data_IF_353756067123
#
_entry.id   IF_353756067123
#
_cell.length_a   1.000
_cell.length_b   1.000
_cell.length_c   1.000
_cell.angle_alpha   90.00
_cell.angle_beta   90.00
_cell.angle_gamma   90.00
#
_symmetry.space_group_name_H-M   'P 1'
#
loop_
_entity.id
_entity.type
_entity.pdbx_description
1 polymer ?
#
# COMPACT_ATOMS: atom_id res chain seq x y z
N UNK A 1 -5.24 10.64 4.82
CA UNK A 1 -6.13 11.12 4.21
C UNK A 1 -5.58 12.31 3.37
N UNK A 2 -5.52 12.29 2.02
CA UNK A 2 -4.54 12.68 1.05
C UNK A 2 -5.82 13.98 0.43
N UNK A 3 -5.07 15.35 0.72
CA UNK A 3 -6.03 16.54 0.80
C UNK A 3 -6.54 16.79 -0.79
N UNK A 4 -7.67 17.41 -0.98
CA UNK A 4 -8.09 17.67 -2.51
C UNK A 4 -7.21 18.33 -3.49
N UNK A 5 -7.34 17.71 -4.21
CA UNK A 5 -6.72 17.16 -5.25
C UNK A 5 -6.88 18.83 -6.57
N UNK A 6 -6.94 19.93 -6.06
CA UNK A 6 -7.35 21.60 -6.42
C UNK A 6 -6.05 22.04 -6.29
N UNK A 7 -4.90 21.95 -6.23
CA UNK A 7 -3.92 22.67 -6.03
C UNK A 7 -2.91 21.92 -6.82
N UNK A 8 -2.82 20.53 -7.24
CA UNK A 8 -1.72 19.97 -8.19
C UNK A 8 -1.47 20.44 -9.74
N UNK A 9 -1.21 21.70 -9.79
CA UNK A 9 -0.62 22.90 -10.94
C UNK A 9 0.64 22.39 -10.80
N UNK A 10 0.98 21.74 -12.21
CA UNK A 10 2.88 21.18 -12.84
C UNK A 10 2.99 21.60 -13.82
N UNK A 11 4.10 21.80 -13.79
CA UNK A 11 5.00 22.42 -14.81
C UNK A 11 5.99 21.45 -15.52
N UNK A 12 6.05 21.09 -16.56
CA UNK A 12 6.80 20.61 -17.30
C UNK A 12 7.99 21.97 -18.09
N UNK A 13 8.94 22.24 -17.41
CA UNK A 13 9.87 23.32 -17.35
C UNK A 13 10.47 22.98 -18.34
N UNK A 14 11.38 24.05 -19.86
CA UNK A 14 11.73 23.73 -20.75
C UNK A 14 11.59 21.93 -21.34
N UNK A 15 10.96 21.65 -21.73
CA UNK A 15 10.69 20.49 -22.35
C UNK A 15 11.40 20.24 -23.67
N UNK A 16 12.40 19.97 -23.50
CA UNK A 16 13.39 19.31 -25.33
C UNK A 16 13.91 18.07 -25.11
N UNK A 17 13.59 17.60 -26.34
CA UNK A 17 14.44 16.37 -27.12
C UNK A 17 15.71 16.63 -27.94
N UNK A 18 16.92 16.01 -27.65
CA UNK A 18 18.43 16.58 -27.93
C UNK A 18 18.44 15.09 -29.08
N UNK A 19 18.64 15.45 -30.31
CA UNK A 19 18.66 14.47 -31.48
C UNK A 19 20.15 13.96 -31.79
N UNK A 20 20.68 12.88 -32.93
CA UNK A 20 21.54 12.19 -32.45
C UNK A 20 22.41 13.35 -33.15
N UNK A 21 22.10 14.25 -33.62
CA UNK A 21 23.26 15.25 -33.86
C UNK A 21 23.86 16.56 -33.19
N UNK A 22 22.87 16.25 -31.47
CA UNK A 22 23.28 17.33 -30.59
C UNK A 22 22.19 18.55 -30.86
N UNK A 23 21.31 18.76 -31.85
CA UNK A 23 20.14 19.66 -31.81
C UNK A 23 19.33 19.54 -30.83
N UNK A 24 18.61 20.45 -30.36
CA UNK A 24 17.63 20.49 -29.62
C UNK A 24 16.17 20.39 -30.09
N UNK A 25 15.11 19.90 -29.70
CA UNK A 25 13.56 20.13 -30.07
C UNK A 25 13.17 20.50 -29.01
N UNK A 26 12.31 21.77 -28.78
CA UNK A 26 11.43 22.16 -27.92
C UNK A 26 10.19 21.11 -28.07
N UNK A 27 9.17 20.73 -27.11
CA UNK A 27 8.15 20.24 -26.97
C UNK A 27 6.94 21.46 -27.13
N UNK A 28 7.36 22.37 -27.20
CA UNK A 28 5.91 22.99 -27.36
C UNK A 28 5.76 23.46 -28.51
N UNK A 29 7.14 23.21 -29.41
CA UNK A 29 6.88 23.22 -30.71
C UNK A 29 6.28 22.20 -31.89
N UNK A 30 6.45 20.82 -30.35
CA UNK A 30 5.74 19.96 -31.23
C UNK A 30 4.12 19.58 -31.04
N UNK A 31 3.59 19.33 -31.84
CA UNK A 31 1.90 18.91 -31.77
C UNK A 31 1.67 17.69 -30.45
N UNK A 32 1.28 17.98 -29.34
CA UNK A 32 1.18 16.22 -29.25
C UNK A 32 0.03 15.74 -29.78
N UNK A 33 0.47 14.15 -29.35
CA UNK A 33 -0.67 13.47 -29.84
C UNK A 33 -2.20 13.15 -28.64
N UNK A 34 -1.38 13.31 -27.76
CA UNK A 34 -3.07 13.23 -27.22
C UNK A 34 -1.84 14.02 -25.63
N UNK A 35 -3.34 15.15 -24.74
CA UNK A 35 -2.80 15.66 -23.62
C UNK A 35 -4.38 15.21 -22.65
N UNK A 36 -4.28 14.71 -20.98
CA UNK A 36 -5.15 14.62 -20.14
C UNK A 36 -4.92 15.77 -19.09
N UNK A 37 -5.54 15.97 -17.97
CA UNK A 37 -5.48 16.40 -17.14
C UNK A 37 -6.59 16.59 -15.99
N UNK A 38 -6.55 16.64 -15.22
CA UNK A 38 -7.63 16.45 -13.67
C UNK A 38 -8.50 17.77 -13.92
N UNK A 39 -7.88 18.51 -13.78
CA UNK A 39 -8.43 20.26 -13.99
C UNK A 39 -7.96 21.04 -15.05
N UNK A 40 -8.67 21.93 -15.42
CA UNK A 40 -8.57 22.83 -16.27
C UNK A 40 -7.61 22.53 -17.58
N UNK A 41 -6.98 23.05 -18.17
CA UNK A 41 -6.12 22.86 -19.54
C UNK A 41 -4.89 22.26 -19.56
N UNK A 42 -4.17 21.29 -19.99
CA UNK A 42 -3.13 21.35 -20.40
C UNK A 42 -2.76 22.56 -21.41
N UNK A 43 -1.46 23.35 -21.10
CA UNK A 43 -1.10 24.34 -22.22
C UNK A 43 0.30 24.50 -22.26
N UNK A 44 0.51 24.88 -23.70
CA UNK A 44 2.35 24.87 -24.03
C UNK A 44 2.26 26.59 -23.57
N UNK A 45 3.36 26.96 -22.80
CA UNK A 45 3.59 28.12 -22.43
C UNK A 45 2.94 29.23 -21.49
N UNK A 46 2.16 28.29 -21.05
CA UNK A 46 0.84 28.67 -19.90
C UNK A 46 1.02 27.98 -18.89
N UNK A 47 0.17 28.31 -17.18
CA UNK A 47 0.14 27.18 -16.49
C UNK A 47 -1.06 26.41 -16.68
N UNK A 48 -1.65 25.37 -15.75
CA UNK A 48 -3.03 25.08 -15.83
C UNK A 48 -4.09 25.60 -15.82
N UNK A 49 -4.26 27.12 -15.50
CA UNK A 49 -5.27 28.59 -15.45
C UNK A 49 -5.03 29.11 -16.50
N UNK A 50 -3.96 29.07 -17.76
CA UNK A 50 -3.82 29.64 -18.87
C UNK A 50 -3.21 31.00 -18.32
N UNK A 51 -2.86 31.38 -16.88
CA UNK A 51 -2.06 32.34 -17.04
C UNK A 51 -0.28 31.46 -17.03
N UNK A 52 1.21 33.05 -16.64
CA UNK A 52 1.75 32.97 -16.54
C UNK A 52 2.54 32.04 -16.25
N UNK A 53 3.57 31.00 -16.17
CA UNK A 53 3.94 29.76 -15.63
C UNK A 53 5.10 30.30 -14.74
N UNK A 54 5.20 29.64 -13.24
CA UNK A 54 5.61 30.30 -12.17
C UNK A 54 6.66 29.68 -11.47
N UNK A 55 7.50 29.09 -11.01
CA UNK A 55 8.12 28.21 -10.07
C UNK A 55 8.91 29.16 -8.81
N UNK A 56 8.57 28.88 -7.79
CA UNK A 56 9.46 29.65 -6.73
C UNK A 56 9.66 31.03 -6.76
N UNK A 57 8.42 31.72 -7.04
CA UNK A 57 8.30 33.22 -7.87
C UNK A 57 9.14 33.63 -8.91
N UNK A 58 9.81 32.35 -9.63
CA UNK A 58 10.91 32.69 -10.95
C UNK A 58 9.29 32.40 -12.07
N UNK A 59 10.01 33.50 -13.45
CA UNK A 59 9.45 33.29 -13.97
C UNK A 59 10.31 31.54 -15.20
N UNK A 60 9.16 30.91 -15.99
CA UNK A 60 9.70 29.76 -16.51
C UNK A 60 9.24 30.45 -18.01
N UNK A 61 9.92 30.02 -18.68
CA UNK A 61 10.59 30.91 -19.90
C UNK A 61 9.90 30.22 -21.07
N UNK A 62 9.49 28.61 -21.10
CA UNK A 62 8.88 27.97 -21.74
C UNK A 62 8.53 26.56 -21.53
N UNK A 63 7.42 26.40 -21.48
CA UNK A 63 7.11 24.98 -21.17
C UNK A 63 5.69 24.34 -21.32
N UNK A 64 5.82 23.58 -20.54
CA UNK A 64 4.01 22.95 -20.50
C UNK A 64 3.26 22.41 -19.07
N UNK A 65 2.16 23.81 -18.98
CA UNK A 65 1.22 23.39 -17.75
C UNK A 65 -0.08 22.53 -17.53
N UNK A 66 0.05 22.01 -16.38
CA UNK A 66 -0.61 20.77 -16.64
C UNK A 66 -1.53 20.68 -15.06
N UNK A 67 -2.61 19.87 -15.11
CA UNK A 67 -3.09 19.74 -13.48
C UNK A 67 -3.36 18.24 -13.23
N UNK A 68 -2.57 17.77 -12.03
CA UNK A 68 -2.72 16.16 -11.84
C UNK A 68 -3.67 15.61 -11.69
N UNK A 69 -4.57 14.34 -12.02
CA UNK A 69 -3.69 13.65 -12.63
C UNK A 69 -3.56 14.31 -14.33
N UNK A 70 -2.21 13.66 -14.87
CA UNK A 70 -2.44 14.34 -16.37
C UNK A 70 -1.62 13.39 -17.24
N UNK A 71 -1.51 13.08 -18.41
CA UNK A 71 -0.57 12.54 -19.45
C UNK A 71 -0.59 13.11 -20.96
N UNK A 72 0.73 13.67 -21.12
CA UNK A 72 0.88 13.67 -22.35
C UNK A 72 1.48 13.54 -23.26
N UNK A 73 1.16 12.96 -24.62
CA UNK A 73 1.70 11.65 -25.52
C UNK A 73 2.60 12.58 -26.42
N UNK A 74 3.39 12.66 -27.13
CA UNK A 74 4.15 12.88 -28.13
C UNK A 74 4.39 11.88 -29.23
N UNK A 75 4.40 11.96 -30.40
CA UNK A 75 4.96 11.25 -31.34
C UNK A 75 6.55 11.77 -31.36
N UNK A 76 7.17 11.24 -30.74
CA UNK A 76 8.99 11.51 -31.01
C UNK A 76 9.61 11.16 -32.34
N UNK A 77 10.17 12.29 -32.66
CA UNK A 77 11.51 12.53 -33.91
C UNK A 77 11.89 11.17 -33.78
N UNK A 78 12.04 10.74 -35.34
CA UNK A 78 13.39 9.93 -35.39
C UNK A 78 14.73 10.34 -35.20
N UNK A 79 15.60 9.80 -34.32
CA UNK A 79 16.77 10.11 -33.86
C UNK A 79 17.39 10.95 -33.17
N UNK A 80 15.86 11.05 -32.05
CA UNK A 80 16.01 11.78 -30.76
C UNK A 80 16.87 10.69 -29.51
N UNK A 81 17.93 10.79 -28.79
CA UNK A 81 18.21 10.15 -28.04
C UNK A 81 18.19 10.43 -26.59
N UNK A 82 17.96 11.65 -25.76
CA UNK A 82 17.39 12.05 -24.79
C UNK A 82 15.83 12.71 -24.82
N UNK A 83 15.14 12.34 -23.56
CA UNK A 83 14.66 13.54 -23.06
C UNK A 83 14.91 14.70 -22.10
N UNK A 84 15.19 16.11 -21.83
CA UNK A 84 15.47 17.09 -20.42
C UNK A 84 14.06 17.72 -20.60
N UNK A 85 13.39 17.69 -18.85
CA UNK A 85 13.22 18.83 -18.33
C UNK A 85 13.14 18.97 -17.19
N UNK A 86 12.80 20.25 -16.39
CA UNK A 86 12.72 20.33 -15.32
C UNK A 86 11.46 19.98 -14.45
N UNK A 87 10.52 19.11 -14.17
CA UNK A 87 9.43 18.75 -13.43
C UNK A 87 8.88 19.95 -12.53
N UNK A 88 8.41 21.08 -11.88
CA UNK A 88 7.62 21.48 -10.46
C UNK A 88 6.54 21.72 -10.87
N UNK A 89 6.49 21.43 -9.39
CA UNK A 89 4.65 22.94 -8.94
C UNK A 89 4.67 24.00 -9.50
N UNK A 90 3.42 24.51 -10.10
CA UNK A 90 3.31 25.59 -10.48
C UNK A 90 2.79 27.01 -9.17
N UNK A 91 3.55 27.94 -9.02
CA UNK A 91 3.11 28.82 -8.35
C UNK A 91 1.47 29.29 -7.74
N UNK A 92 0.58 29.13 -9.51
CA UNK A 92 -0.61 28.82 -9.28
C UNK A 92 -1.74 28.53 -8.66
N UNK A 93 -0.87 26.99 -8.65
CA UNK A 93 -1.45 26.34 -7.85
C UNK A 93 -1.21 26.44 -6.33
N UNK A 94 0.12 26.47 -5.95
CA UNK A 94 1.20 26.44 -4.16
C UNK A 94 0.33 27.29 -3.55
N UNK A 95 0.44 28.35 -4.71
CA UNK A 95 0.07 29.92 -3.66
C UNK A 95 -1.24 29.99 -3.45
N UNK A 96 -2.38 29.57 -4.40
CA UNK A 96 -3.79 29.25 -2.97
C UNK A 96 -3.94 29.61 -2.01
N UNK A 97 -4.86 29.77 -1.27
CA UNK A 97 -5.51 29.82 0.26
C UNK A 97 -4.74 30.33 1.16
N UNK A 98 -3.85 31.36 0.55
CA UNK A 98 -2.96 32.43 1.06
C UNK A 98 -1.58 31.53 1.91
N UNK A 99 -1.27 30.95 0.60
CA UNK A 99 0.45 30.18 0.57
C UNK A 99 0.46 29.21 0.81
N UNK A 100 0.03 28.44 1.43
CA UNK A 100 0.05 27.22 2.24
C UNK A 100 -0.90 26.17 2.04
N UNK A 101 -1.28 26.27 -0.15
CA UNK A 101 -1.81 25.36 -0.58
C UNK A 101 -1.16 23.44 -0.76
N UNK A 102 -1.70 22.53 -0.22
CA UNK A 102 -1.28 21.53 0.02
C UNK A 102 -0.92 20.59 -1.27
N UNK A 103 -0.24 20.87 -2.10
CA UNK A 103 0.21 20.07 -3.52
C UNK A 103 0.94 19.29 -3.70
N UNK A 104 0.93 17.58 -4.28
CA UNK A 104 1.80 17.02 -3.95
C UNK A 104 1.51 16.27 -5.82
N UNK A 105 3.01 16.31 -6.20
CA UNK A 105 2.80 15.60 -7.53
C UNK A 105 4.05 14.74 -7.71
N UNK A 106 4.01 13.62 -8.65
CA UNK A 106 5.16 12.87 -9.35
C UNK A 106 5.10 13.38 -10.57
N UNK A 107 6.49 13.09 -11.07
CA UNK A 107 6.79 13.37 -12.79
C UNK A 107 7.26 11.86 -13.14
N UNK A 108 6.85 11.67 -14.09
CA UNK A 108 7.19 10.26 -15.03
C UNK A 108 7.02 10.27 -16.33
N UNK A 109 8.12 9.80 -16.79
CA UNK A 109 8.40 10.04 -18.61
C UNK A 109 8.62 8.14 -19.05
N UNK A 110 7.94 7.90 -19.84
CA UNK A 110 7.54 6.83 -20.64
C UNK A 110 8.23 7.05 -21.78
N UNK A 111 8.88 6.02 -22.68
CA UNK A 111 8.43 5.79 -24.17
C UNK A 111 7.77 5.03 -24.77
N UNK A 112 6.24 5.06 -23.91
CA UNK A 112 5.31 3.53 -24.38
C UNK A 112 4.38 5.00 -24.05
N UNK A 113 3.12 4.26 -24.61
CA UNK A 113 1.66 4.86 -23.72
C UNK A 113 1.50 4.16 -22.35
N UNK A 114 2.30 5.08 -21.42
CA UNK A 114 1.50 4.70 -20.26
C UNK A 114 0.82 3.80 -19.67
N UNK A 115 -0.64 4.04 -20.17
CA UNK A 115 -1.93 2.85 -19.71
C UNK A 115 -1.31 1.46 -20.25
N UNK A 116 -0.60 1.53 -21.54
CA UNK A 116 -0.01 0.59 -22.24
C UNK A 116 1.04 -0.26 -21.37
N UNK A 117 1.79 0.49 -20.82
CA UNK A 117 3.27 0.25 -19.75
C UNK A 117 2.32 -0.51 -18.94
N UNK A 118 1.65 0.25 -18.01
CA UNK A 118 0.96 -0.38 -17.12
C UNK A 118 0.08 -1.60 -16.96
N UNK A 119 -0.99 -1.37 -18.42
CA UNK A 119 -1.11 -2.30 -18.97
C UNK A 119 -0.54 -4.03 -19.05
N UNK A 120 0.90 -3.60 -19.93
CA UNK A 120 1.76 -4.52 -19.85
C UNK A 120 2.49 -5.37 -18.78
N UNK A 121 2.81 -4.43 -17.27
CA UNK A 121 3.05 -4.56 -16.42
C UNK A 121 1.65 -5.24 -15.65
N UNK A 122 0.40 -4.82 -16.18
CA UNK A 122 -0.95 -5.64 -15.73
C UNK A 122 -1.09 -6.88 -16.38
N UNK A 123 -0.05 -7.42 -17.45
CA UNK A 123 -0.70 -8.40 -18.21
C UNK A 123 0.64 -9.41 -17.57
N UNK A 124 1.44 -8.82 -16.99
CA UNK A 124 2.39 -9.89 -16.02
C UNK A 124 1.88 -9.90 -14.36
N UNK A 125 0.62 -9.05 -14.47
CA UNK A 125 0.24 -9.17 -13.05
C UNK A 125 -1.43 -9.12 -13.23
N UNK A 126 -2.18 -10.89 -13.66
CA UNK A 126 -3.29 -10.87 -13.43
C UNK A 126 -3.77 -10.40 -12.59
N UNK A 127 -4.81 -9.94 -12.90
CA UNK A 127 -6.14 -9.68 -11.61
C UNK A 127 -6.29 -11.04 -11.21
N UNK A 128 -6.14 -11.39 -9.52
CA UNK A 128 -6.59 -12.53 -8.89
C UNK A 128 -6.15 -13.72 -9.38
N UNK A 129 -4.48 -13.84 -9.69
CA UNK A 129 -3.47 -14.69 -8.99
C UNK A 129 -2.61 -13.90 -7.74
N UNK A 130 -2.22 -15.16 -6.80
CA UNK A 130 -1.69 -14.38 -5.44
C UNK A 130 -0.48 -14.95 -6.01
N UNK A 131 0.41 -13.40 -5.62
CA UNK A 131 2.06 -13.80 -5.87
C UNK A 131 2.45 -15.09 -5.18
N UNK A 132 3.34 -15.83 -6.33
CA UNK A 132 3.28 -17.08 -5.19
C UNK A 132 4.54 -17.07 -3.71
N UNK A 133 4.33 -17.81 -2.75
CA UNK A 133 5.49 -17.49 -1.67
C UNK A 133 6.95 -17.14 -2.59
N UNK A 134 7.58 -17.61 -3.33
CA UNK A 134 8.51 -17.21 -3.84
C UNK A 134 9.05 -15.84 -4.09
N UNK A 135 8.15 -15.52 -4.94
CA UNK A 135 7.85 -14.07 -5.73
C UNK A 135 7.41 -13.01 -4.31
N UNK A 136 7.58 -13.00 -3.13
CA UNK A 136 7.30 -12.27 -2.31
C UNK A 136 8.15 -11.22 -1.80
N UNK A 137 9.25 -11.30 -1.87
CA UNK A 137 10.18 -10.41 -1.61
C UNK A 137 10.49 -9.33 -2.64
N UNK A 138 10.17 -9.65 -3.98
CA UNK A 138 10.99 -9.27 -5.50
C UNK A 138 10.31 -7.31 -5.28
N UNK A 139 9.54 -7.36 -4.43
CA UNK A 139 9.18 -6.07 -4.26
C UNK A 139 9.35 -5.27 -3.06
N UNK A 140 10.28 -5.74 -2.53
CA UNK A 140 10.64 -5.12 -0.87
C UNK A 140 12.07 -4.87 -1.08
N UNK A 141 12.19 -3.09 -0.69
CA UNK A 141 13.41 -2.47 -0.90
C UNK A 141 13.55 -2.49 0.76
N UNK A 142 14.82 -3.65 1.03
CA UNK A 142 15.37 -3.82 2.28
C UNK A 142 16.48 -2.96 2.60
N UNK A 143 16.82 -2.04 3.59
CA UNK A 143 17.80 -1.29 4.33
C UNK A 143 18.95 -2.63 4.40
N UNK A 144 20.27 -2.09 3.67
CA UNK A 144 21.22 -3.12 4.05
C UNK A 144 22.07 -3.79 5.02
N UNK A 145 21.72 -2.95 6.58
CA UNK A 145 21.69 -3.94 7.85
C UNK A 145 20.47 -4.51 8.37
N UNK A 146 19.17 -4.75 7.33
CA UNK A 146 18.55 -5.76 7.97
C UNK A 146 17.97 -6.83 6.81
N UNK A 147 17.41 -7.61 7.39
CA UNK A 147 17.16 -8.63 6.40
C UNK A 147 15.29 -9.18 6.24
N UNK A 148 14.86 -9.47 4.90
CA UNK A 148 13.61 -9.98 4.98
C UNK A 148 13.63 -11.52 4.15
N UNK A 149 12.87 -11.88 5.23
CA UNK A 149 12.58 -13.64 4.09
C UNK A 149 10.98 -13.69 4.48
N UNK A 150 10.87 -15.01 3.69
CA UNK A 150 9.48 -15.76 3.57
C UNK A 150 9.52 -16.64 4.99
N UNK A 151 8.62 -16.03 6.24
CA UNK A 151 8.21 -17.01 7.15
C UNK A 151 7.25 -17.89 7.24
N UNK A 152 6.35 -17.81 6.37
CA UNK A 152 5.17 -18.34 6.28
C UNK A 152 4.21 -17.93 5.15
N UNK A 153 3.73 -19.06 4.56
CA UNK A 153 2.54 -19.16 3.48
C UNK A 153 1.63 -19.92 3.36
N UNK A 154 0.77 -20.05 2.34
CA UNK A 154 0.00 -20.81 2.23
C UNK A 154 0.61 -22.34 1.55
N UNK A 155 0.19 -23.42 2.03
CA UNK A 155 -1.22 -23.47 3.24
C UNK A 155 -1.73 -23.55 4.87
N UNK A 156 -0.57 -23.09 5.23
CA UNK A 156 -0.07 -22.88 6.63
C UNK A 156 -0.98 -21.57 7.18
N UNK A 157 -1.11 -20.57 6.49
CA UNK A 157 -1.95 -19.74 6.94
C UNK A 157 -2.57 -19.13 5.42
N UNK A 158 -3.96 -18.89 5.50
CA UNK A 158 -4.77 -18.39 4.67
C UNK A 158 -4.89 -16.73 4.55
N UNK A 159 -5.16 -16.07 5.44
CA UNK A 159 -5.42 -14.62 5.47
C UNK A 159 -5.06 -14.29 6.94
N UNK A 160 -3.75 -13.62 7.27
CA UNK A 160 -3.27 -12.88 8.30
C UNK A 160 -3.87 -11.76 8.67
N UNK A 161 -4.41 -11.62 9.83
CA UNK A 161 -5.21 -10.05 10.18
C UNK A 161 -4.17 -9.45 11.36
N UNK A 162 -3.81 -10.24 12.41
CA UNK A 162 -3.35 -10.10 13.33
C UNK A 162 -2.29 -11.39 13.49
N UNK A 163 -0.68 -10.20 14.48
CA UNK A 163 0.10 -11.48 14.91
C UNK A 163 0.37 -10.97 16.03
N UNK A 164 0.88 -12.29 17.01
CA UNK A 164 2.05 -12.04 18.61
C UNK A 164 3.11 -13.27 18.33
N UNK A 165 4.07 -12.93 19.00
CA UNK A 165 4.99 -13.67 19.09
C UNK A 165 5.24 -14.32 21.15
N UNK A 166 5.38 -15.63 21.05
CA UNK A 166 5.21 -15.65 22.28
C UNK A 166 6.51 -15.96 23.06
N UNK A 167 7.32 -16.90 23.96
CA UNK A 167 8.77 -16.25 24.76
C UNK A 167 9.20 -18.11 24.06
N UNK A 168 8.28 -18.29 23.24
CA UNK A 168 9.10 -19.45 22.76
C UNK A 168 9.62 -19.40 21.00
N UNK A 169 8.86 -18.34 21.04
CA UNK A 169 9.56 -17.67 19.34
C UNK A 169 8.25 -18.26 18.26
N UNK A 170 7.46 -18.33 18.77
CA UNK A 170 6.47 -19.24 17.52
C UNK A 170 5.35 -17.77 17.75
N UNK A 171 5.12 -18.02 16.26
CA UNK A 171 4.42 -16.63 15.31
C UNK A 171 2.95 -16.99 15.99
N UNK A 172 2.39 -16.24 16.73
CA UNK A 172 0.48 -16.85 16.17
C UNK A 172 -0.19 -15.98 15.54
N UNK A 173 -0.83 -16.56 14.78
CA UNK A 173 -1.72 -15.63 13.50
C UNK A 173 -3.03 -15.90 14.00
N UNK A 174 -3.93 -14.47 14.04
CA UNK A 174 -5.59 -14.69 13.38
C UNK A 174 -5.61 -14.83 11.87
N UNK A 175 -5.93 -15.98 11.28
CA UNK A 175 -6.06 -16.57 10.54
C UNK A 175 -7.47 -16.30 10.04
N UNK A 176 -7.96 -15.10 9.35
CA UNK A 176 -9.26 -14.83 9.38
C UNK A 176 -9.69 -15.00 7.31
N UNK A 177 -9.95 -16.16 7.38
CA UNK A 177 -10.96 -16.44 5.85
C UNK A 177 -12.34 -16.06 5.57
N UNK A 178 -12.78 -15.65 6.25
CA UNK A 178 -14.20 -15.44 6.65
C UNK A 178 -14.46 -14.08 7.22
N UNK A 179 -13.34 -12.92 6.57
CA UNK A 179 -13.91 -11.66 6.53
C UNK A 179 -14.56 -10.63 5.46
N UNK A 180 -15.27 -10.04 5.64
CA UNK A 180 -16.51 -9.54 4.97
C UNK A 180 -17.13 -10.40 3.74
N UNK A 181 -16.41 -9.76 2.52
CA UNK A 181 -17.56 -10.77 1.23
C UNK A 181 -17.25 -12.43 1.68
N UNK A 182 -16.13 -12.61 2.44
CA UNK A 182 -16.00 -14.26 1.91
C UNK A 182 -16.55 -15.00 3.47
N UNK A 183 -17.68 -14.21 3.98
CA UNK A 183 -18.39 -14.56 5.09
C UNK A 183 -18.91 -16.28 5.02
N UNK A 184 -18.64 -17.10 5.55
CA UNK A 184 -18.80 -18.46 5.92
C UNK A 184 -18.33 -19.43 4.50
N UNK A 185 -16.98 -18.59 4.16
CA UNK A 185 -15.58 -19.55 3.23
C UNK A 185 -15.85 -20.71 3.62
N UNK A 186 -14.98 -20.68 5.40
CA UNK A 186 -14.71 -21.39 5.87
C UNK A 186 -15.94 -21.79 6.69
N UNK A 187 -16.34 -22.81 6.77
CA UNK A 187 -17.47 -23.49 7.45
C UNK A 187 -17.57 -23.33 8.96
N UNK A 188 -16.40 -24.14 9.13
CA UNK A 188 -15.85 -24.25 10.76
C UNK A 188 -15.52 -22.69 11.84
N UNK A 189 -15.60 -21.69 10.46
CA UNK A 189 -15.10 -20.56 11.24
C UNK A 189 -13.56 -20.63 11.47
N UNK A 190 -13.36 -19.09 11.54
CA UNK A 190 -11.57 -18.67 11.34
C UNK A 190 -11.11 -18.85 12.54
N UNK A 191 -9.67 -19.04 12.70
CA UNK A 191 -8.86 -19.97 13.24
C UNK A 191 -7.64 -18.47 13.93
N UNK A 192 -7.12 -19.51 14.94
CA UNK A 192 -5.76 -19.12 15.75
C UNK A 192 -4.97 -19.26 15.77
N UNK A 193 -3.27 -19.92 14.57
CA UNK A 193 -2.53 -20.89 14.28
C UNK A 193 -1.28 -20.28 15.08
N UNK A 194 -0.56 -21.40 15.46
CA UNK A 194 0.48 -21.35 15.74
C UNK A 194 1.54 -22.08 15.04
N UNK A 195 2.10 -21.13 14.20
CA UNK A 195 3.76 -21.38 13.38
C UNK A 195 4.93 -21.58 14.13
N UNK A 196 5.53 -22.40 14.08
CA UNK A 196 6.94 -22.62 14.60
C UNK A 196 8.12 -23.02 13.01
N UNK A 197 8.99 -22.29 14.03
CA UNK A 197 10.32 -22.84 13.18
C UNK A 197 11.20 -24.18 13.71
N UNK A 198 11.03 -25.02 13.55
CA UNK A 198 11.74 -26.38 14.57
C UNK A 198 13.20 -27.05 14.01
N UNK A 199 13.52 -25.66 13.08
CA UNK A 199 15.13 -26.43 12.97
C UNK A 199 15.94 -24.83 12.54
N UNK A 200 15.62 -23.80 12.65
CA UNK A 200 16.07 -22.78 13.08
C UNK A 200 16.28 -21.89 11.60
N UNK A 201 15.91 -22.16 10.52
CA UNK A 201 16.06 -21.81 9.09
C UNK A 201 15.38 -20.29 8.70
N UNK A 202 14.72 -20.02 9.70
CA UNK A 202 13.56 -18.68 10.17
C UNK A 202 12.58 -18.95 9.34
N UNK A 203 12.07 -19.92 9.02
CA UNK A 203 10.72 -20.42 8.04
C UNK A 203 10.39 -21.69 8.98
N UNK A 204 9.20 -20.96 8.95
CA UNK A 204 7.87 -21.90 9.42
C UNK A 204 7.72 -23.31 9.05
N UNK A 205 7.96 -24.41 9.64
CA UNK A 205 7.49 -25.91 9.37
C UNK A 205 6.90 -26.37 9.90
N UNK A 206 5.85 -25.93 10.87
CA UNK A 206 4.57 -26.66 11.74
C UNK A 206 3.72 -25.37 11.79
N UNK A 207 2.62 -25.94 11.68
CA UNK A 207 1.52 -25.11 12.11
C UNK A 207 0.81 -25.95 12.93
N UNK A 208 0.52 -25.35 14.03
CA UNK A 208 -0.79 -26.16 15.18
C UNK A 208 -2.07 -24.84 15.42
N UNK A 209 -3.43 -25.57 14.98
CA UNK A 209 -4.54 -24.79 15.18
C UNK A 209 -5.15 -24.75 16.49
N UNK A 210 -4.58 -23.82 17.27
CA UNK A 210 -4.90 -23.53 18.70
C UNK A 210 -6.46 -23.35 18.82
N UNK A 211 -7.16 -22.44 18.11
CA UNK A 211 -8.63 -22.27 18.43
C UNK A 211 -9.22 -22.25 17.24
N UNK A 212 -10.20 -22.63 16.70
CA UNK A 212 -11.18 -22.59 15.48
C UNK A 212 -12.73 -22.63 15.90
N UNK A 213 -13.50 -21.52 15.65
CA UNK A 213 -14.89 -21.15 15.61
C UNK A 213 -15.48 -19.81 15.29
N UNK A 214 -16.64 -20.08 14.97
CA UNK A 214 -17.48 -18.94 13.99
C UNK A 214 -17.42 -17.48 14.87
N UNK A 215 -16.98 -17.60 16.63
CA UNK A 215 -17.04 -16.69 17.44
C UNK A 215 -15.82 -15.73 17.20
N UNK A 216 -15.04 -16.45 16.73
CA UNK A 216 -13.75 -15.46 15.79
C UNK A 216 -13.45 -14.94 14.65
N UNK A 217 -14.97 -15.40 14.00
CA UNK A 217 -14.63 -14.99 12.65
C UNK A 217 -14.63 -13.44 12.51
N UNK A 218 -13.28 -13.26 11.86
CA UNK A 218 -12.60 -11.73 11.39
C UNK A 218 -11.95 -11.89 12.91
N UNK A 219 -11.17 -11.68 14.36
CA UNK A 219 -10.22 -11.50 14.82
C UNK A 219 -9.48 -10.53 14.01
N UNK A 220 -8.85 -9.61 15.27
CA UNK A 220 -8.14 -8.58 14.36
C UNK A 220 -7.45 -8.14 15.42
N UNK A 221 -7.29 -8.96 16.63
CA UNK A 221 -6.02 -8.73 17.95
C UNK A 221 -5.82 -9.82 18.63
N UNK A 222 -4.36 -10.37 18.74
CA UNK A 222 -4.03 -11.52 19.38
C UNK A 222 -3.22 -10.97 20.55
N UNK A 223 -2.63 -10.97 21.62
CA UNK A 223 -2.02 -11.11 22.82
C UNK A 223 -1.71 -12.35 23.71
N UNK A 224 -0.59 -12.99 23.47
CA UNK A 224 0.04 -14.35 24.09
C UNK A 224 0.72 -14.01 25.65
N UNK A 225 0.39 -14.21 27.02
CA UNK A 225 0.73 -13.94 28.01
C UNK A 225 0.64 -15.69 28.85
N UNK A 226 1.79 -16.40 28.60
CA UNK A 226 1.80 -17.53 28.47
C UNK A 226 0.74 -18.67 27.96
N UNK A 227 0.10 -19.26 29.13
CA UNK A 227 -0.62 -20.35 28.93
C UNK A 227 -2.03 -19.43 28.65
N UNK A 228 -2.22 -17.90 28.55
CA UNK A 228 -3.09 -17.02 28.80
C UNK A 228 -3.28 -16.65 27.16
N UNK A 229 -4.21 -16.23 26.12
CA UNK A 229 -4.22 -16.05 24.80
C UNK A 229 -5.37 -14.92 24.76
N UNK A 230 -5.60 -13.75 24.46
CA UNK A 230 -5.91 -12.92 24.53
C UNK A 230 -6.51 -12.52 23.45
N UNK A 231 -7.75 -12.15 23.01
CA UNK A 231 -8.66 -12.21 21.16
C UNK A 231 -9.27 -11.11 21.23
N UNK A 232 -9.01 -10.29 20.29
CA UNK A 232 -10.18 -9.47 19.85
C UNK A 232 -11.34 -10.15 18.75
N UNK A 233 -12.38 -10.16 18.86
CA UNK A 233 -13.13 -10.47 17.45
C UNK A 233 -14.65 -10.36 17.91
N UNK A 234 -15.05 -9.31 16.80
CA UNK A 234 -16.18 -8.32 16.95
C UNK A 234 -16.70 -7.83 17.76
N UNK A 235 -16.86 -7.17 19.20
CA UNK A 235 -17.40 -6.37 19.98
C UNK A 235 -16.91 -6.82 21.14
N UNK A 236 -16.15 -8.10 21.27
CA UNK A 236 -15.74 -8.49 22.18
C UNK A 236 -14.34 -8.97 22.45
N UNK A 237 -13.57 -8.73 23.88
CA UNK A 237 -12.52 -9.09 23.93
C UNK A 237 -12.50 -10.86 24.86
N UNK A 238 -12.05 -11.24 24.90
CA UNK A 238 -11.86 -12.49 25.84
C UNK A 238 -10.90 -13.57 26.12
N UNK A 239 -10.16 -14.17 26.86
CA UNK A 239 -8.91 -15.13 26.74
C UNK A 239 -9.78 -16.53 26.69
N UNK A 240 -8.71 -17.18 26.34
CA UNK A 240 -8.69 -18.35 25.63
C UNK A 240 -7.49 -19.26 26.65
N UNK A 241 -7.40 -20.35 27.17
CA UNK A 241 -5.89 -20.88 27.95
C UNK A 241 -5.69 -21.82 27.48
N UNK A 242 -4.32 -22.24 27.55
CA UNK A 242 -3.95 -23.57 27.34
C UNK A 242 -3.00 -23.72 28.38
N UNK A 243 -3.48 -24.27 29.73
CA UNK A 243 -2.82 -24.94 30.62
C UNK A 243 -2.52 -25.87 30.52
N UNK A 244 -2.50 -27.16 29.97
CA UNK A 244 -1.34 -28.20 29.52
C UNK A 244 -0.22 -28.32 28.76
N UNK A 245 -0.58 -27.02 28.13
CA UNK A 245 0.75 -26.41 27.10
C UNK A 245 0.71 -27.50 25.67
N UNK A 246 -0.05 -28.36 25.02
CA UNK A 246 -0.57 -29.01 23.83
C UNK A 246 -0.38 -27.75 22.79
N UNK A 247 -0.56 -26.96 23.02
CA UNK A 247 -0.83 -26.06 21.95
C UNK A 247 -2.48 -25.61 21.30
N UNK A 248 -3.17 -25.94 22.14
CA UNK A 248 -4.84 -26.00 21.88
C UNK A 248 -5.20 -25.35 23.24
N UNK A 249 -6.16 -24.31 22.41
CA UNK A 249 -7.41 -24.10 23.40
C UNK A 249 -8.03 -25.23 24.49
N UNK A 250 -7.70 -24.72 25.63
CA UNK A 250 -8.60 -26.03 26.66
C UNK A 250 -10.36 -25.90 26.39
N UNK A 251 -10.90 -26.91 26.44
CA UNK A 251 -12.51 -27.06 26.62
C UNK A 251 -12.79 -26.07 27.84
N UNK A 252 -13.92 -25.30 27.31
CA UNK A 252 -14.63 -24.09 27.95
C UNK A 252 -13.76 -23.01 28.59
N UNK A 253 -12.52 -22.16 28.11
CA UNK A 253 -11.99 -21.55 28.53
C UNK A 253 -12.16 -20.25 28.66
N UNK A 254 -13.09 -20.83 27.74
CA UNK A 254 -13.47 -18.88 27.38
C UNK A 254 -13.71 -18.33 28.10
N UNK A 255 -12.90 -16.42 28.63
CA UNK A 255 -13.31 -16.06 30.03
C UNK A 255 -13.63 -14.48 28.77
N UNK A 256 -14.72 -13.95 29.11
CA UNK A 256 -15.15 -12.64 28.94
C UNK A 256 -14.11 -11.43 29.29
N UNK A 257 -13.32 -10.75 28.52
CA UNK A 257 -12.80 -9.49 29.26
C UNK A 257 -13.82 -8.08 29.42
N UNK A 258 -14.07 -7.87 28.04
CA UNK A 258 -15.02 -6.39 27.72
C UNK A 258 -15.89 -7.02 26.61
N UNK A 259 -17.25 -6.33 26.55
CA UNK A 259 -18.02 -6.34 25.55
C UNK A 259 -18.91 -5.05 25.60
N UNK A 260 -19.70 -5.23 24.08
CA UNK A 260 -20.63 -4.32 23.99
C UNK A 260 -19.76 -3.26 23.51
N UNK A 261 -18.82 -3.37 23.16
CA UNK A 261 -17.73 -2.30 21.80
C UNK A 261 -18.64 -2.26 20.98
N UNK A 262 -19.30 -1.55 20.38
CA UNK A 262 -20.11 -0.96 18.97
C UNK A 262 -19.13 -0.70 18.19
N UNK A 263 -19.26 -1.71 17.07
CA UNK A 263 -18.91 -1.77 16.17
C UNK A 263 -19.32 -2.82 14.57
N UNK A 264 -19.67 -3.21 13.78
CA UNK A 264 -19.39 -3.90 13.06
C UNK A 264 -18.24 -4.53 12.36
N UNK A 265 -18.45 -5.87 12.22
CA UNK A 265 -17.32 -6.59 11.55
C UNK A 265 -16.84 -5.67 10.32
N UNK A 266 -15.53 -4.84 10.69
CA UNK A 266 -14.99 -3.88 9.62
C UNK A 266 -13.65 -3.56 10.69
N UNK A 267 -12.85 -3.32 9.24
CA UNK A 267 -11.61 -3.07 9.97
C UNK A 267 -11.18 -1.56 10.78
N UNK A 268 -12.15 -0.82 11.21
CA UNK A 268 -12.00 -0.25 12.42
C UNK A 268 -12.53 -0.48 13.70
N UNK A 269 -12.85 -1.81 13.80
CA UNK A 269 -13.07 -2.76 15.33
C UNK A 269 -11.97 -2.44 16.22
N UNK A 270 -12.18 -3.56 17.35
CA UNK A 270 -11.39 -3.47 18.13
C UNK A 270 -9.67 -4.23 17.42
N UNK A 271 -9.00 -3.65 17.84
CA UNK A 271 -7.59 -4.77 17.17
C UNK A 271 -6.49 -5.06 18.20
N UNK A 272 -5.48 -5.19 18.21
CA UNK A 272 -4.65 -5.46 19.11
C UNK A 272 -4.26 -4.75 20.42
N UNK A 273 -3.87 -5.60 21.47
CA UNK A 273 -3.68 -5.36 23.03
C UNK A 273 -1.68 -5.73 22.79
N UNK A 274 -1.89 -4.31 23.56
CA UNK A 274 -0.22 -4.49 24.13
C UNK A 274 -0.17 -4.89 25.16
N UNK A 275 0.69 -5.64 25.83
CA UNK A 275 1.06 -5.36 27.19
C UNK A 275 2.46 -4.83 27.55
N UNK A 276 2.37 -3.83 28.49
CA UNK A 276 3.08 -2.90 28.72
C UNK A 276 3.09 -2.28 29.87
N UNK A 277 4.05 -1.58 30.59
CA UNK A 277 3.99 -0.93 32.02
C UNK A 277 3.56 0.72 31.74
N UNK A 278 3.19 1.14 30.70
CA UNK A 278 3.17 2.09 29.99
C UNK A 278 2.27 2.17 28.87
N UNK A 279 1.21 0.93 28.85
CA UNK A 279 -0.49 0.81 27.77
C UNK A 279 -0.16 1.65 26.31
N UNK A 280 1.65 2.05 25.77
CA UNK A 280 1.89 2.92 24.97
C UNK A 280 2.48 2.07 23.96
#
# INVERSE_FOLDING_TARGET
>A
MLGSHAFDWANWAEPRLVLADGSEKKLTDLNWKSASQGWGQTRKNANAGGGEMRVLGRKVEYGIGTHSPSVISFDVPKGAKQFKARGALDDGGTSQGGGDAPASVAFLVYTENPAAVMAKKQQSVPNSGGRSADEALDSLEVHPELEAQLFASEPMIGSPSSIDIDELGRVWVCDVVNYRRNQGKRKGGDKIVILEDTDGDAKADKSTVFYQGNDIDSAHGILVLGDRVIVSAGEEIFSLYDRDGDGKADPDSKEMMFTKISGKQHDHGIHAMHFGPDGR
#
